data_IF_979411649653
#
_entry.id   IF_979411649653
#
_cell.length_a   1.000
_cell.length_b   1.000
_cell.length_c   1.000
_cell.angle_alpha   90.00
_cell.angle_beta   90.00
_cell.angle_gamma   90.00
#
_symmetry.space_group_name_H-M   'P 1'
#
loop_
_entity.id
_entity.type
_entity.pdbx_description
1 polymer ?
#
# COMPACT_ATOMS: atom_id res chain seq x y z
N UNK A 1 7.50 12.82 -6.54
CA UNK A 1 6.81 11.67 -6.37
C UNK A 1 5.48 12.47 -5.85
N UNK A 2 4.44 12.40 -6.63
CA UNK A 2 3.14 12.66 -5.86
C UNK A 2 3.13 11.50 -4.79
N UNK A 3 2.12 12.05 -3.69
CA UNK A 3 2.03 10.51 -2.57
C UNK A 3 1.51 9.64 -2.88
N UNK A 4 0.38 9.74 -4.27
CA UNK A 4 -0.32 8.45 -4.93
C UNK A 4 0.65 8.09 -5.90
N UNK A 5 1.73 8.35 -6.04
CA UNK A 5 2.60 7.45 -6.94
C UNK A 5 3.66 6.30 -6.03
N UNK A 6 3.99 7.14 -4.94
CA UNK A 6 4.65 6.60 -4.13
C UNK A 6 3.85 5.26 -3.18
N UNK A 7 2.65 5.82 -2.93
CA UNK A 7 1.53 4.50 -2.21
C UNK A 7 1.52 3.28 -3.36
N UNK A 8 1.38 4.08 -4.03
CA UNK A 8 1.13 2.81 -5.24
C UNK A 8 2.22 1.49 -5.21
N UNK A 9 3.61 2.55 -5.49
CA UNK A 9 4.52 1.87 -5.62
C UNK A 9 5.29 1.04 -4.23
N UNK A 10 4.83 1.93 -3.40
CA UNK A 10 4.75 0.56 -1.78
C UNK A 10 4.01 -0.25 -1.58
N UNK A 11 2.48 -0.29 -2.28
CA UNK A 11 1.26 -0.89 -2.39
C UNK A 11 2.18 -2.27 -3.38
N UNK A 12 2.45 -1.99 -4.69
CA UNK A 12 3.20 -3.12 -5.50
C UNK A 12 4.64 -4.19 -4.93
N UNK A 13 5.36 -2.96 -4.14
CA UNK A 13 6.77 -4.02 -3.42
C UNK A 13 5.74 -5.22 -2.47
N UNK A 14 4.89 -4.27 -1.21
CA UNK A 14 4.33 -5.23 -0.30
C UNK A 14 3.83 -6.23 -0.98
N UNK A 15 2.88 -6.08 -2.23
CA UNK A 15 2.15 -7.30 -2.67
C UNK A 15 3.12 -8.58 -2.98
N UNK A 16 4.11 -7.95 -3.85
CA UNK A 16 5.01 -8.84 -4.66
C UNK A 16 5.93 -9.53 -3.11
N UNK A 17 6.64 -8.59 -2.19
CA UNK A 17 6.91 -9.46 -1.16
C UNK A 17 6.34 -10.67 -0.36
N UNK A 18 4.81 -9.97 -0.06
CA UNK A 18 4.11 -11.08 0.33
C UNK A 18 3.75 -12.31 -0.28
N UNK A 19 3.70 -12.03 -1.72
CA UNK A 19 3.92 -13.20 -3.06
C UNK A 19 5.04 -14.34 -2.65
N UNK A 20 5.92 -13.69 -2.59
CA UNK A 20 7.42 -14.62 -2.63
C UNK A 20 7.26 -14.68 -1.25
N UNK A 21 7.34 -14.58 -0.56
CA UNK A 21 7.24 -14.85 0.98
C UNK A 21 6.30 -16.04 1.19
N UNK A 22 5.37 -15.85 0.70
CA UNK A 22 4.33 -17.32 0.80
C UNK A 22 4.43 -18.33 -0.17
N UNK A 23 5.47 -18.56 -1.14
CA UNK A 23 5.89 -19.15 -2.18
C UNK A 23 7.24 -19.33 -1.17
N UNK A 24 8.09 -19.16 -0.39
CA UNK A 24 9.58 -19.43 -0.04
C UNK A 24 9.48 -19.48 1.31
N UNK A 25 8.44 -19.37 1.93
CA UNK A 25 8.34 -19.75 3.85
C UNK A 25 7.32 -19.98 3.92
N UNK A 26 5.91 -19.74 3.64
CA UNK A 26 4.66 -20.25 4.01
C UNK A 26 3.55 -19.79 3.32
N UNK A 27 2.58 -20.50 2.85
CA UNK A 27 0.91 -19.84 2.14
C UNK A 27 0.32 -19.42 2.80
N UNK A 28 0.29 -18.79 4.41
CA UNK A 28 -0.04 -17.81 4.85
C UNK A 28 -0.19 -16.66 5.02
N UNK A 29 1.62 -15.89 4.31
CA UNK A 29 1.57 -14.80 3.72
C UNK A 29 0.85 -14.05 2.64
N UNK A 30 0.17 -14.76 1.90
CA UNK A 30 -0.71 -13.99 1.54
C UNK A 30 -1.64 -13.31 2.14
N UNK A 31 -2.33 -13.86 3.37
CA UNK A 31 -3.53 -12.87 4.12
C UNK A 31 -2.50 -11.53 4.30
N UNK A 32 -1.13 -11.39 4.14
CA UNK A 32 -0.91 -9.66 4.22
C UNK A 32 -0.89 -9.18 2.75
N UNK A 33 -0.70 -9.98 1.72
CA UNK A 33 -1.30 -9.65 0.44
C UNK A 33 -2.82 -8.74 0.35
N UNK A 34 -3.80 -9.82 0.68
CA UNK A 34 -5.00 -9.51 0.83
C UNK A 34 -5.12 -8.72 1.93
N UNK A 35 -4.72 -8.58 3.16
CA UNK A 35 -4.90 -7.01 4.25
C UNK A 35 -4.35 -6.01 3.43
N UNK A 36 -2.69 -5.69 2.58
CA UNK A 36 -2.60 -4.73 1.78
C UNK A 36 -3.67 -4.18 0.63
N UNK A 37 -4.16 -5.37 -0.07
CA UNK A 37 -5.02 -4.79 -1.22
C UNK A 37 -6.46 -4.53 -0.50
N UNK A 38 -6.92 -5.19 0.64
CA UNK A 38 -8.40 -4.58 1.30
C UNK A 38 -8.42 -2.92 1.57
N UNK A 39 -7.21 -2.74 2.20
CA UNK A 39 -6.85 -1.15 2.70
C UNK A 39 -6.76 -0.11 1.58
N UNK A 40 -6.46 -0.94 0.72
CA UNK A 40 -6.09 -0.06 -0.87
C UNK A 40 -7.37 0.04 -1.38
N UNK A 41 -8.30 -0.63 -1.42
CA UNK A 41 -9.58 -0.45 -1.92
C UNK A 41 -10.29 0.43 -1.49
N UNK A 42 -10.29 0.11 0.54
CA UNK A 42 -10.93 1.18 0.93
C UNK A 42 -10.59 2.76 0.55
N UNK A 43 -8.69 2.33 0.97
CA UNK A 43 -8.70 4.11 0.53
C UNK A 43 -8.98 4.31 -0.80
N UNK A 44 -8.95 3.56 -2.15
CA UNK A 44 -9.56 4.28 -3.64
C UNK A 44 -11.46 4.81 -2.96
N UNK A 45 -12.26 4.53 -1.99
CA UNK A 45 -13.66 4.74 -1.67
C UNK A 45 -13.34 6.16 -1.08
N UNK A 46 -12.52 5.90 0.14
CA UNK A 46 -12.49 6.94 1.02
C UNK A 46 -11.58 8.27 1.51
N UNK A 47 -10.72 7.98 0.43
CA UNK A 47 -9.04 8.61 0.30
C UNK A 47 -8.39 8.40 1.55
N UNK A 48 -8.84 7.32 2.46
CA UNK A 48 -7.84 7.45 3.73
C UNK A 48 -7.03 6.12 3.45
N UNK A 49 -5.71 6.21 2.88
CA UNK A 49 -4.49 5.18 3.19
C UNK A 49 -3.70 5.31 4.13
N UNK A 50 -3.58 4.36 5.14
CA UNK A 50 -2.71 4.50 6.31
C UNK A 50 -1.47 4.70 5.97
N UNK A 51 -0.74 3.71 4.64
CA UNK A 51 0.30 4.34 3.85
C UNK A 51 0.27 5.70 3.47
N UNK A 52 -0.95 6.57 2.71
CA UNK A 52 -0.48 8.26 2.51
C UNK A 52 -0.01 8.75 3.57
N UNK A 53 -0.78 8.53 5.29
CA UNK A 53 -0.77 9.43 6.41
C UNK A 53 0.80 9.10 6.87
N UNK A 54 1.49 7.68 6.13
CA UNK A 54 2.50 7.41 6.54
C UNK A 54 3.86 8.16 5.65
N UNK A 55 3.38 8.26 4.36
CA UNK A 55 4.35 9.47 3.74
C UNK A 55 3.84 10.64 3.66
N UNK A 56 2.91 11.24 4.62
CA UNK A 56 2.45 12.64 4.32
C UNK A 56 3.78 12.87 5.91
N UNK A 57 3.34 12.36 6.63
CA UNK A 57 4.34 12.19 8.07
C UNK A 57 5.72 12.33 7.66
N UNK A 58 6.28 11.70 6.43
CA UNK A 58 7.49 11.37 5.94
C UNK A 58 7.74 13.35 5.12
N UNK A 59 7.07 14.09 5.17
CA UNK A 59 7.16 15.29 4.49
C UNK A 59 7.09 15.08 2.73
N UNK A 60 6.73 14.01 2.11
CA UNK A 60 6.23 13.98 0.36
C UNK A 60 4.80 14.83 0.48
N UNK A 61 4.47 15.36 -0.17
CA UNK A 61 3.81 16.34 -0.78
C UNK A 61 2.85 15.69 -1.33
N UNK A 62 1.60 16.26 -0.61
CA UNK A 62 0.40 15.20 -1.58
C UNK A 62 -0.02 15.46 -2.55
N UNK A 63 -0.34 14.12 -2.84
CA UNK A 63 -1.28 13.89 -4.55
C UNK A 63 -2.82 14.49 -5.10
N UNK A 64 -2.81 14.69 -5.82
CA UNK A 64 -4.51 14.63 -5.79
C UNK A 64 -5.13 13.85 -5.94
N UNK A 65 -4.84 12.31 -5.50
CA UNK A 65 -5.78 11.57 -5.05
C UNK A 65 -6.75 11.63 -3.58
N UNK A 66 -5.33 12.38 -2.96
CA UNK A 66 -5.53 12.68 -1.48
C UNK A 66 -5.66 14.03 -0.90
N UNK A 67 -6.38 14.90 -1.67
CA UNK A 67 -6.44 15.80 -1.34
C UNK A 67 -8.06 16.68 0.10
#
# INVERSE_FOLDING_TARGET
>A
MTLDRAVLMFAGCVVLLSILLSVTVHPYWIGLAIFAGLNMIQASFTGFCPAAMLFKRMGIREGVAFK
#
